data_IF_133614718948
#
_entry.id   IF_133614718948
#
_cell.length_a   1.000
_cell.length_b   1.000
_cell.length_c   1.000
_cell.angle_alpha   90.00
_cell.angle_beta   90.00
_cell.angle_gamma   90.00
#
_symmetry.space_group_name_H-M   'P 1'
#
loop_
_entity.id
_entity.type
_entity.pdbx_description
1 polymer ?
#
# COMPACT_ATOMS: atom_id res chain seq x y z
N UNK A 1 0.48 -26.03 15.40
CA UNK A 1 1.78 -25.70 15.34
C UNK A 1 2.83 -26.87 14.87
N UNK A 2 2.65 -28.29 15.53
CA UNK A 2 3.24 -29.37 15.37
C UNK A 2 3.22 -29.80 14.26
N UNK A 3 1.91 -30.08 13.36
CA UNK A 3 1.60 -30.46 11.70
C UNK A 3 2.62 -29.10 11.42
N UNK A 4 2.70 -27.91 11.40
CA UNK A 4 3.28 -27.26 10.33
C UNK A 4 4.45 -27.30 10.57
N UNK A 5 5.36 -27.44 11.49
CA UNK A 5 6.57 -27.97 12.21
C UNK A 5 6.90 -28.99 11.09
N UNK A 6 6.28 -29.94 11.54
CA UNK A 6 7.06 -31.50 10.14
C UNK A 6 6.75 -31.54 8.91
N UNK A 7 5.60 -30.63 8.72
CA UNK A 7 5.44 -30.08 7.00
C UNK A 7 6.74 -29.70 6.61
N UNK A 8 6.91 -28.60 7.24
CA UNK A 8 8.38 -27.26 6.99
C UNK A 8 9.81 -28.25 7.22
N UNK A 9 9.71 -29.25 8.19
CA UNK A 9 11.00 -30.47 7.76
C UNK A 9 11.17 -30.93 7.03
N UNK A 10 10.05 -31.32 6.43
CA UNK A 10 9.78 -32.33 5.04
C UNK A 10 10.46 -31.53 3.88
N UNK A 11 9.74 -29.92 3.80
CA UNK A 11 9.97 -29.44 2.92
C UNK A 11 11.05 -28.71 2.37
N UNK A 12 12.10 -28.10 3.76
CA UNK A 12 12.67 -27.26 3.92
C UNK A 12 13.58 -27.36 5.25
N UNK A 13 14.43 -28.45 5.28
CA UNK A 13 15.37 -28.83 6.11
C UNK A 13 16.40 -27.47 6.40
N UNK A 14 16.69 -26.75 5.77
CA UNK A 14 17.48 -25.76 6.01
C UNK A 14 17.09 -24.21 5.09
N UNK A 15 17.34 -23.23 5.82
CA UNK A 15 17.41 -21.97 4.94
C UNK A 15 18.80 -21.91 3.82
N UNK A 16 18.00 -20.99 2.70
CA UNK A 16 19.29 -20.62 1.55
C UNK A 16 20.19 -20.06 1.82
N UNK A 17 21.19 -20.66 2.08
CA UNK A 17 22.71 -20.11 2.56
C UNK A 17 22.61 -18.45 1.61
N UNK A 18 22.51 -18.15 0.42
CA UNK A 18 22.39 -16.99 0.21
C UNK A 18 21.37 -15.81 0.70
N UNK A 19 20.46 -16.34 0.87
CA UNK A 19 19.39 -15.83 1.93
C UNK A 19 20.06 -16.11 3.44
N UNK A 20 20.65 -16.58 3.85
CA UNK A 20 21.12 -15.89 5.43
C UNK A 20 22.15 -14.84 4.90
N UNK A 21 23.35 -15.12 4.15
CA UNK A 21 23.62 -13.75 3.96
C UNK A 21 23.43 -12.50 3.90
N UNK A 22 22.36 -12.65 2.66
CA UNK A 22 21.21 -11.19 2.43
C UNK A 22 21.13 -10.56 3.46
N UNK A 23 20.27 -11.92 4.28
CA UNK A 23 20.04 -11.08 5.94
C UNK A 23 20.33 -10.65 6.62
N UNK A 24 22.11 -11.50 6.82
CA UNK A 24 23.09 -10.66 7.54
C UNK A 24 23.64 -8.94 6.62
N UNK A 25 23.71 -9.42 5.83
CA UNK A 25 23.64 -7.88 4.82
C UNK A 25 22.78 -6.93 5.73
N UNK A 26 21.73 -7.20 4.90
CA UNK A 26 20.53 -6.30 5.58
C UNK A 26 20.51 -5.77 6.93
N UNK A 27 20.76 -6.60 7.83
CA UNK A 27 20.27 -6.40 8.72
C UNK A 27 21.56 -5.47 9.81
N UNK A 28 22.86 -5.22 9.01
CA UNK A 28 23.96 -4.85 9.61
C UNK A 28 23.78 -3.47 8.92
N UNK A 29 22.93 -3.56 7.98
CA UNK A 29 23.07 -2.14 6.96
C UNK A 29 21.51 -1.67 7.02
N UNK A 30 20.66 -1.95 8.56
CA UNK A 30 19.06 -1.39 8.92
C UNK A 30 19.06 -0.26 9.13
N UNK A 31 19.64 0.53 9.59
CA UNK A 31 19.84 1.83 10.05
C UNK A 31 19.29 2.62 8.65
N UNK A 32 20.24 2.42 7.66
CA UNK A 32 20.47 3.26 6.23
C UNK A 32 19.24 2.80 5.56
N UNK A 33 18.96 1.21 5.28
CA UNK A 33 17.77 1.16 4.92
C UNK A 33 16.43 1.30 5.53
N UNK A 34 16.14 1.70 6.91
CA UNK A 34 14.94 1.89 7.81
C UNK A 34 15.23 3.71 7.44
N UNK A 35 15.89 4.54 7.61
CA UNK A 35 16.23 5.83 7.42
C UNK A 35 15.17 6.37 5.99
N UNK A 36 16.00 5.13 4.98
CA UNK A 36 15.72 5.64 3.78
C UNK A 36 14.03 5.22 3.27
N UNK A 37 13.42 4.35 4.18
CA UNK A 37 12.48 3.75 3.90
C UNK A 37 10.94 4.62 4.65
N UNK A 38 11.27 5.24 5.61
CA UNK A 38 11.23 6.10 6.37
C UNK A 38 10.76 7.84 5.64
N UNK A 39 11.87 7.80 5.09
CA UNK A 39 11.72 9.24 4.34
C UNK A 39 11.04 9.05 3.20
N UNK A 40 10.57 8.18 2.28
CA UNK A 40 10.29 7.77 1.67
C UNK A 40 8.08 7.81 1.96
N UNK A 41 8.15 6.96 2.94
CA UNK A 41 6.92 7.22 4.00
C UNK A 41 6.42 8.12 4.36
N UNK A 42 7.24 9.15 5.06
CA UNK A 42 6.60 10.68 5.38
C UNK A 42 6.37 11.21 4.59
N UNK A 43 7.39 11.69 3.55
CA UNK A 43 6.97 12.21 2.10
C UNK A 43 5.70 11.95 1.56
N UNK A 44 5.30 10.75 1.26
CA UNK A 44 4.46 10.64 0.61
C UNK A 44 3.05 10.69 1.74
N UNK A 45 3.25 10.27 2.84
CA UNK A 45 2.17 10.67 3.64
C UNK A 45 1.47 12.29 3.62
N UNK A 46 2.79 13.28 3.61
CA UNK A 46 2.20 14.20 3.44
C UNK A 46 1.33 15.03 2.36
N UNK A 47 2.40 14.22 1.22
CA UNK A 47 1.40 14.36 0.16
C UNK A 47 -0.06 13.75 -0.46
N UNK A 48 -0.75 12.43 0.46
CA UNK A 48 -1.97 11.73 0.49
C UNK A 48 -2.85 12.53 1.37
N UNK A 49 -2.17 13.10 2.28
CA UNK A 49 -2.83 13.79 3.36
C UNK A 49 -3.15 15.18 2.70
N UNK A 50 -2.42 16.08 1.54
CA UNK A 50 -2.60 17.35 1.32
C UNK A 50 -4.03 16.82 -0.23
N UNK A 51 -3.80 15.48 -0.66
CA UNK A 51 -4.60 14.78 -1.83
C UNK A 51 -5.61 15.37 -1.15
N UNK A 52 -5.97 14.51 -0.43
CA UNK A 52 -7.14 13.26 0.27
C UNK A 52 -7.93 14.34 1.03
N UNK A 53 -7.42 15.51 1.88
CA UNK A 53 -7.96 16.36 2.71
C UNK A 53 -8.55 17.57 1.59
N UNK A 54 -7.97 17.42 0.41
CA UNK A 54 -8.30 18.60 0.05
C UNK A 54 -10.03 18.32 -1.03
N UNK A 55 -10.37 16.89 -1.05
CA UNK A 55 -11.56 16.42 -1.47
C UNK A 55 -12.46 16.24 -0.85
N UNK A 56 -12.35 16.45 0.66
CA UNK A 56 -13.66 15.91 1.29
C UNK A 56 -15.12 15.32 0.98
N UNK A 57 -15.18 15.99 -0.28
CA UNK A 57 -16.52 15.27 -1.17
C UNK A 57 -16.55 13.94 -1.42
N UNK A 58 -15.45 13.79 -1.70
CA UNK A 58 -14.73 12.55 -2.48
C UNK A 58 -14.32 11.23 -1.70
N UNK A 59 -13.27 11.84 -0.47
CA UNK A 59 -12.99 10.74 0.44
C UNK A 59 -12.81 11.43 1.95
N UNK A 60 -13.05 10.47 2.79
CA UNK A 60 -12.80 10.62 4.08
C UNK A 60 -11.45 10.01 4.64
N UNK A 61 -10.40 10.98 5.32
CA UNK A 61 -8.87 10.81 4.63
C UNK A 61 -8.92 10.27 6.43
N UNK A 62 -8.29 9.29 7.02
CA UNK A 62 -7.54 8.99 8.72
C UNK A 62 -6.33 8.89 8.22
N UNK A 63 -5.25 9.57 8.63
CA UNK A 63 -3.51 9.52 8.48
C UNK A 63 -3.43 7.94 9.31
N UNK A 64 -3.20 7.10 8.90
CA UNK A 64 -2.49 6.11 9.28
C UNK A 64 -1.29 6.22 10.95
N UNK A 65 -1.13 5.90 11.78
CA UNK A 65 -0.06 6.25 12.89
C UNK A 65 1.16 5.57 12.58
N UNK A 66 1.06 4.72 12.01
CA UNK A 66 2.43 3.64 11.77
C UNK A 66 1.78 3.01 10.31
N UNK A 67 3.56 2.15 10.00
CA UNK A 67 3.27 1.02 8.37
C UNK A 67 3.43 2.24 7.28
N UNK A 68 3.46 1.81 6.53
CA UNK A 68 3.34 2.13 4.73
C UNK A 68 2.11 1.94 4.05
N UNK A 69 1.18 1.73 4.51
CA UNK A 69 -0.48 1.62 4.04
C UNK A 69 -1.57 2.39 4.75
N UNK A 70 -2.01 3.38 4.04
CA UNK A 70 -3.68 3.56 4.33
C UNK A 70 -4.74 3.28 3.50
N UNK A 71 -5.79 3.41 4.44
CA UNK A 71 -7.40 3.03 3.82
C UNK A 71 -8.06 4.26 3.57
N UNK A 72 -8.26 4.92 2.94
CA UNK A 72 -8.91 6.09 2.49
C UNK A 72 -10.14 5.24 2.32
N UNK A 73 -11.96 6.31 3.07
CA UNK A 73 -12.66 5.87 2.46
C UNK A 73 -13.35 6.52 0.89
N UNK A 74 -13.64 5.95 0.02
CA UNK A 74 -14.37 6.56 -0.77
C UNK A 74 -16.01 6.63 -0.43
N UNK A 75 -16.45 7.96 -0.78
CA UNK A 75 -17.67 8.76 -0.60
C UNK A 75 -18.53 9.16 -1.98
N UNK A 76 -17.88 8.59 -2.97
CA UNK A 76 -18.47 8.46 -4.44
C UNK A 76 -19.69 7.89 -4.22
N UNK A 77 -20.40 8.32 -5.95
CA UNK A 77 -21.94 7.41 -5.72
C UNK A 77 -21.97 5.94 -5.85
N UNK A 78 -20.58 5.77 -6.25
CA UNK A 78 -20.65 4.21 -6.45
C UNK A 78 -19.96 3.37 -5.83
N UNK A 79 -20.39 2.08 -5.76
CA UNK A 79 -19.08 1.04 -5.11
C UNK A 79 -17.50 1.37 -5.33
N UNK A 80 -16.74 1.30 -4.28
CA UNK A 80 -15.46 1.09 -4.31
C UNK A 80 -14.51 0.36 -5.20
N UNK A 81 -15.20 -0.78 -5.40
CA UNK A 81 -15.08 -2.14 -6.21
C UNK A 81 -14.59 -1.12 -8.08
N UNK A 82 -15.73 -0.74 -8.41
CA UNK A 82 -16.23 0.16 -9.70
C UNK A 82 -15.28 1.03 -9.52
N UNK A 83 -15.22 1.88 -8.17
CA UNK A 83 -14.03 2.61 -8.85
C UNK A 83 -12.59 2.40 -8.39
N UNK A 84 -12.40 1.34 -8.33
CA UNK A 84 -11.10 0.70 -8.28
C UNK A 84 -10.52 0.31 -9.89
N UNK A 85 -11.73 -0.72 -10.43
CA UNK A 85 -11.95 -0.98 -11.71
C UNK A 85 -11.60 -0.15 -13.09
N UNK A 86 -12.77 0.74 -12.63
CA UNK A 86 -12.35 2.01 -13.92
C UNK A 86 -10.88 2.20 -13.66
N UNK A 87 -10.39 2.69 -12.49
CA UNK A 87 -9.36 2.87 -12.34
C UNK A 87 -7.95 2.52 -12.99
N UNK A 88 -8.44 1.29 -12.89
CA UNK A 88 -7.03 0.37 -13.57
C UNK A 88 -7.59 0.41 -15.07
N UNK A 89 -8.33 -0.01 -15.62
CA UNK A 89 -9.09 0.01 -16.91
C UNK A 89 -8.98 0.98 -17.84
N UNK A 90 -9.02 2.12 -17.32
CA UNK A 90 -9.43 3.40 -18.01
C UNK A 90 -7.82 4.05 -17.98
N UNK A 91 -7.40 4.01 -17.21
CA UNK A 91 -5.91 4.98 -16.41
C UNK A 91 -4.35 3.94 -15.89
N UNK A 92 -5.00 3.16 -16.19
CA UNK A 92 -4.03 2.15 -15.45
C UNK A 92 -2.87 2.10 -14.02
N UNK A 93 -4.32 2.62 -13.57
CA UNK A 93 -3.83 2.90 -12.10
C UNK A 93 -4.12 1.79 -11.29
N UNK A 94 -3.75 1.09 -10.68
CA UNK A 94 -3.91 -0.26 -9.43
C UNK A 94 -4.19 0.20 -8.50
N UNK A 95 -5.62 0.88 -7.76
CA UNK A 95 -6.12 0.73 -6.84
C UNK A 95 -6.83 -0.62 -6.19
N UNK A 96 -6.25 -1.29 -4.77
CA UNK A 96 -6.97 -2.23 -4.57
C UNK A 96 -8.20 -2.22 -4.02
N UNK A 97 -9.65 -2.83 -3.68
CA UNK A 97 -10.30 -2.50 -2.93
C UNK A 97 -10.42 -3.03 -1.33
N UNK A 98 -10.99 -2.30 -0.34
CA UNK A 98 -10.50 -3.38 1.11
C UNK A 98 -11.30 -4.42 1.12
N UNK A 99 -12.21 -4.97 0.51
CA UNK A 99 -12.67 -5.87 0.82
C UNK A 99 -11.99 -7.22 0.10
N UNK A 100 -10.81 -7.18 -0.39
CA UNK A 100 -10.08 -8.20 -1.06
C UNK A 100 -9.03 -8.33 0.04
N UNK A 101 -9.05 -7.45 1.41
CA UNK A 101 -8.25 -7.68 2.72
C UNK A 101 -9.48 -8.37 3.87
N UNK A 102 -10.56 -8.56 3.24
CA UNK A 102 -11.50 -8.58 4.34
C UNK A 102 -11.92 -7.63 5.52
N UNK A 103 -11.64 -6.19 4.80
CA UNK A 103 -12.55 -5.58 5.59
C UNK A 103 -13.81 -4.66 4.67
N UNK A 104 -14.96 -4.92 5.41
CA UNK A 104 -15.81 -3.75 4.78
C UNK A 104 -16.26 -2.73 4.72
N UNK A 105 -16.96 -2.65 3.41
CA UNK A 105 -17.01 -0.94 3.44
C UNK A 105 -16.25 -0.22 2.24
N UNK A 106 -16.45 1.36 2.04
CA UNK A 106 -15.57 1.62 0.82
C UNK A 106 -14.64 2.09 0.88
N UNK A 107 -13.46 1.37 1.40
CA UNK A 107 -12.16 1.30 1.64
C UNK A 107 -11.34 1.08 0.53
N UNK A 108 -10.64 1.75 0.21
CA UNK A 108 -9.40 1.15 -0.63
C UNK A 108 -8.35 1.29 -0.25
N UNK A 109 -6.66 0.56 -0.56
CA UNK A 109 -5.59 -0.03 -0.18
C UNK A 109 -4.48 1.61 -1.00
N UNK A 110 -4.08 2.51 -0.33
CA UNK A 110 -3.17 3.19 -0.55
C UNK A 110 -1.77 2.81 0.21
N UNK A 111 -0.49 2.27 -1.11
CA UNK A 111 0.63 2.25 -0.84
C UNK A 111 1.44 3.42 -0.49
N UNK A 112 2.27 3.54 0.39
CA UNK A 112 3.24 5.10 0.97
C UNK A 112 4.43 4.76 0.65
N UNK A 113 5.30 3.68 0.46
CA UNK A 113 6.23 3.08 0.41
C UNK A 113 6.90 2.93 -1.16
N UNK A 114 6.63 3.76 -1.99
CA UNK A 114 6.57 3.63 -3.34
C UNK A 114 7.22 5.43 -3.88
N UNK A 115 8.38 5.39 -4.46
CA UNK A 115 9.19 6.29 -4.47
C UNK A 115 8.09 7.61 -6.21
N UNK A 116 7.78 6.42 -6.78
CA UNK A 116 7.09 7.15 -7.91
C UNK A 116 5.70 7.04 -7.58
N UNK A 117 5.21 7.01 -5.98
CA UNK A 117 3.80 7.69 -5.52
C UNK A 117 2.91 9.05 -6.04
N UNK A 118 4.17 10.04 -6.17
CA UNK A 118 3.86 11.26 -6.61
C UNK A 118 2.95 10.89 -8.15
N UNK A 119 3.13 10.01 -9.18
CA UNK A 119 2.92 10.17 -10.16
C UNK A 119 2.30 9.26 -10.46
N UNK A 120 1.64 8.47 -9.34
CA UNK A 120 -0.03 7.79 -8.96
C UNK A 120 -0.71 8.68 -8.47
N UNK A 121 -0.49 9.44 -7.54
CA UNK A 121 -1.40 10.83 -7.77
C UNK A 121 -1.75 11.47 -8.51
N UNK A 122 -1.16 11.79 -9.15
CA UNK A 122 -0.87 12.53 -10.41
C UNK A 122 -2.06 11.78 -11.55
N UNK A 123 -2.18 10.53 -11.58
CA UNK A 123 -3.10 9.43 -11.97
C UNK A 123 -4.22 9.58 -11.54
N UNK A 124 -4.23 9.52 -10.75
CA UNK A 124 -5.93 9.27 -9.40
C UNK A 124 -6.42 10.77 -9.77
N UNK A 125 -5.47 11.78 -9.85
CA UNK A 125 -6.31 13.09 -9.85
C UNK A 125 -6.87 13.73 -11.23
N UNK A 126 -6.38 12.49 -12.49
CA UNK A 126 -7.15 12.41 -13.55
C UNK A 126 -8.42 11.58 -14.23
N UNK A 127 -8.42 10.50 -12.88
CA UNK A 127 -9.45 9.42 -12.84
C UNK A 127 -10.63 10.30 -12.35
N UNK A 128 -10.72 11.17 -11.11
CA UNK A 128 -11.39 11.70 -10.69
C UNK A 128 -11.51 13.32 -11.65
N UNK A 129 -10.99 13.77 -12.53
CA UNK A 129 -11.31 14.82 -13.54
C UNK A 129 -12.00 14.19 -14.52
N UNK A 130 -12.18 12.75 -14.75
CA UNK A 130 -12.83 12.27 -15.76
C UNK A 130 -14.29 12.24 -15.89
N UNK A 131 -14.96 12.10 -14.31
CA UNK A 131 -16.29 11.89 -13.89
C UNK A 131 -16.52 13.04 -13.64
#
# INVERSE_FOLDING_TARGET
MAEFQAFKDYTTICASAPGEILSIIALRARATILARCREIVLRNLGLAAEFFTARPDLFAWLPPDGGSVAFPVWLGSEPVEAFCAAAVEQHGLMIVPAVEFGVPGNHFRVGLGREDFPAALGILAQVLRAR
#
